data_IF_731366782183
#
_entry.id   IF_731366782183
#
_cell.length_a   1.000
_cell.length_b   1.000
_cell.length_c   1.000
_cell.angle_alpha   90.00
_cell.angle_beta   90.00
_cell.angle_gamma   90.00
#
_symmetry.space_group_name_H-M   'P 1'
#
loop_
_entity.id
_entity.type
_entity.pdbx_description
1 polymer ?
#
# COMPACT_ATOMS: atom_id res chain seq x y z
N UNK A 1 1.96 -1.78 20.70
CA UNK A 1 1.74 -2.00 19.55
C UNK A 1 0.53 -3.39 19.16
N UNK A 2 -0.15 -3.26 17.87
CA UNK A 2 -1.15 -4.27 17.63
C UNK A 2 -0.90 -4.54 16.43
N UNK A 3 0.31 -6.00 15.92
CA UNK A 3 0.80 -6.21 14.55
C UNK A 3 -0.80 -7.17 14.29
N UNK A 4 -0.84 -7.83 14.63
CA UNK A 4 -2.27 -8.42 14.49
C UNK A 4 -3.44 -8.38 14.66
N UNK A 5 -4.66 -8.07 13.99
CA UNK A 5 -5.72 -7.66 14.46
C UNK A 5 -7.05 -9.25 14.34
N UNK A 6 -7.80 -9.87 15.42
CA UNK A 6 -8.78 -10.69 15.42
C UNK A 6 -9.92 -10.05 14.66
N UNK A 7 -9.76 -10.44 13.49
CA UNK A 7 -11.50 -10.31 12.77
C UNK A 7 -11.54 -11.39 12.57
N UNK A 8 -13.67 -11.44 12.43
CA UNK A 8 -14.16 -13.03 12.48
C UNK A 8 -13.20 -14.24 12.97
N UNK A 9 -13.00 -14.15 13.98
CA UNK A 9 -12.01 -15.11 14.74
C UNK A 9 -10.44 -15.75 14.41
N UNK A 10 -10.35 -14.63 12.98
CA UNK A 10 -9.00 -14.90 12.21
C UNK A 10 -8.00 -13.87 13.14
N UNK A 11 -6.90 -14.09 12.92
CA UNK A 11 -5.72 -13.30 13.15
C UNK A 11 -5.36 -12.82 11.52
N UNK A 12 -5.23 -11.77 11.58
CA UNK A 12 -5.02 -10.76 10.52
C UNK A 12 -4.06 -9.87 10.34
N UNK A 13 -2.44 -9.61 9.59
CA UNK A 13 -1.43 -9.02 9.89
C UNK A 13 -2.31 -7.38 9.95
N UNK A 14 -2.27 -6.77 10.87
CA UNK A 14 -2.73 -5.09 11.29
C UNK A 14 -2.39 -4.15 9.69
N UNK A 15 -1.09 -4.48 9.09
CA UNK A 15 -0.90 -3.65 8.13
C UNK A 15 -1.87 -4.07 7.03
N UNK A 16 -2.14 -5.54 6.73
CA UNK A 16 -2.94 -5.70 5.64
C UNK A 16 -4.32 -5.15 5.85
N UNK A 17 -5.14 -5.46 6.76
CA UNK A 17 -5.95 -4.75 7.32
C UNK A 17 -5.96 -2.97 6.83
N UNK A 18 -5.00 -2.14 7.91
CA UNK A 18 -4.97 -0.85 6.87
C UNK A 18 -4.81 -0.48 5.94
N UNK A 19 -3.66 -1.25 5.14
CA UNK A 19 -3.75 -1.12 3.54
C UNK A 19 -4.69 -1.25 2.53
N UNK A 20 -5.61 -2.67 3.29
CA UNK A 20 -7.23 -2.43 2.45
C UNK A 20 -8.11 -1.29 2.96
N UNK A 21 -8.32 -1.01 4.04
CA UNK A 21 -9.07 0.46 4.30
C UNK A 21 -8.29 2.14 3.69
N UNK A 22 -7.16 1.74 3.66
CA UNK A 22 -6.48 2.88 3.06
C UNK A 22 -6.71 2.87 1.57
N UNK A 23 -6.87 1.99 0.70
CA UNK A 23 -7.60 1.65 -0.73
C UNK A 23 -9.33 1.92 -0.84
N UNK A 24 -9.13 1.84 0.41
CA UNK A 24 -11.23 2.22 0.68
C UNK A 24 -11.64 3.34 0.71
N UNK A 25 -10.39 4.07 1.65
CA UNK A 25 -10.74 5.62 1.90
C UNK A 25 -9.94 6.38 0.53
N UNK A 26 -9.23 5.79 0.38
CA UNK A 26 -8.71 6.78 -1.03
C UNK A 26 -9.93 6.68 -2.58
N UNK A 27 -10.60 5.34 -2.54
CA UNK A 27 -11.79 5.35 -3.84
C UNK A 27 -12.92 5.96 -2.98
N UNK A 28 -13.18 5.93 -1.85
CA UNK A 28 -14.45 6.55 -1.70
C UNK A 28 -13.66 8.25 -1.74
N UNK A 29 -12.68 8.81 -1.15
CA UNK A 29 -12.13 10.28 -1.78
C UNK A 29 -12.44 10.69 -3.04
N UNK A 30 -11.94 9.87 -4.35
CA UNK A 30 -11.74 10.05 -5.16
C UNK A 30 -13.59 10.04 -5.96
N UNK A 31 -14.65 9.06 -5.56
CA UNK A 31 -15.70 8.96 -5.73
C UNK A 31 -16.68 10.21 -5.26
N UNK A 32 -16.10 10.69 -4.02
CA UNK A 32 -17.14 11.89 -3.34
C UNK A 32 -16.37 12.85 -4.54
N UNK A 33 -15.25 13.21 -5.14
CA UNK A 33 -14.81 14.32 -5.95
C UNK A 33 -15.51 14.24 -7.11
N UNK A 34 -15.80 13.53 -7.81
CA UNK A 34 -16.07 12.90 -9.52
C UNK A 34 -17.52 14.19 -9.54
N UNK A 35 -18.37 14.13 -8.99
CA UNK A 35 -19.07 15.09 -9.37
C UNK A 35 -18.89 16.34 -9.22
N UNK A 36 -18.09 16.93 -8.72
CA UNK A 36 -17.04 18.69 -8.12
C UNK A 36 -16.72 18.74 -9.68
N UNK A 37 -15.81 17.59 -10.53
CA UNK A 37 -14.95 17.48 -11.98
C UNK A 37 -16.03 16.69 -13.32
N UNK A 38 -17.65 17.16 -12.67
CA UNK A 38 -18.70 16.54 -14.43
C UNK A 38 -18.01 14.86 -14.35
N UNK A 39 -17.21 14.14 -13.67
CA UNK A 39 -16.91 12.94 -14.35
C UNK A 39 -17.68 11.50 -13.79
N UNK A 40 -17.85 10.77 -14.43
CA UNK A 40 -18.68 8.99 -14.38
C UNK A 40 -17.97 8.75 -12.87
N UNK A 41 -18.75 8.15 -12.02
CA UNK A 41 -18.06 7.42 -11.11
C UNK A 41 -17.92 6.08 -11.40
N UNK A 42 -18.71 5.44 -12.30
CA UNK A 42 -18.12 3.92 -12.41
C UNK A 42 -17.08 4.21 -13.48
N UNK A 43 -16.55 5.03 -14.24
CA UNK A 43 -15.17 4.95 -14.68
C UNK A 43 -14.22 5.42 -14.20
N UNK A 44 -14.13 6.32 -13.08
CA UNK A 44 -13.58 6.23 -11.75
C UNK A 44 -13.21 5.29 -10.86
N UNK A 45 -14.09 5.04 -10.68
CA UNK A 45 -13.97 3.15 -9.95
C UNK A 45 -13.56 2.28 -10.74
N UNK A 46 -13.20 2.03 -11.81
CA UNK A 46 -12.86 1.33 -12.78
C UNK A 46 -11.39 1.72 -13.21
N UNK A 47 -11.27 2.96 -13.39
CA UNK A 47 -9.35 3.34 -13.03
C UNK A 47 -9.00 3.19 -11.52
N UNK A 48 -9.43 3.64 -10.93
CA UNK A 48 -8.82 3.11 -9.40
C UNK A 48 -8.66 2.05 -9.39
N UNK A 49 -9.48 0.96 -9.69
CA UNK A 49 -10.12 -0.42 -8.68
C UNK A 49 -8.55 -1.44 -9.80
N UNK A 50 -8.16 -0.81 -10.96
CA UNK A 50 -7.79 -1.89 -11.84
C UNK A 50 -6.15 -0.68 -11.65
N UNK A 51 -5.60 0.64 -11.42
CA UNK A 51 -4.88 0.76 -10.82
C UNK A 51 -4.46 0.57 -10.06
N UNK A 52 -5.26 0.26 -8.75
CA UNK A 52 -4.97 -0.70 -7.54
C UNK A 52 -4.46 -2.25 -7.27
N UNK A 53 -5.24 -2.33 -8.34
CA UNK A 53 -4.64 -4.18 -8.80
C UNK A 53 -3.57 -4.12 -9.50
N UNK A 54 -3.36 -3.02 -10.45
CA UNK A 54 -1.92 -3.16 -11.27
C UNK A 54 -0.85 -2.35 -10.39
N UNK A 55 -0.84 -1.97 -9.40
CA UNK A 55 -0.26 -1.29 -8.56
C UNK A 55 0.27 -2.68 -7.19
N UNK A 56 -0.66 -3.44 -7.22
CA UNK A 56 -0.27 -4.55 -6.29
C UNK A 56 0.59 -5.67 -6.90
N UNK A 57 0.26 -5.90 -8.45
CA UNK A 57 0.80 -7.05 -9.18
C UNK A 57 2.16 -6.26 -9.31
N UNK A 58 2.24 -5.04 -10.32
CA UNK A 58 3.86 -4.56 -10.06
C UNK A 58 4.41 -4.50 -9.11
N UNK A 59 4.20 -3.94 -7.57
CA UNK A 59 4.94 -4.27 -6.50
C UNK A 59 5.65 -5.21 -6.13
N UNK A 60 4.81 -6.87 -6.52
CA UNK A 60 4.98 -8.16 -6.12
C UNK A 60 5.68 -8.66 -7.13
N UNK A 61 5.63 -8.45 -8.49
CA UNK A 61 6.47 -8.43 -9.60
C UNK A 61 8.15 -8.16 -9.23
N UNK A 62 8.11 -6.90 -9.34
CA UNK A 62 9.21 -6.24 -9.08
C UNK A 62 10.10 -6.94 -7.59
N UNK A 63 9.23 -7.42 -6.74
CA UNK A 63 9.88 -7.98 -5.61
C UNK A 63 10.58 -9.33 -6.11
N UNK A 64 9.60 -10.29 -7.08
CA UNK A 64 9.88 -11.44 -7.14
C UNK A 64 11.51 -11.65 -8.43
N UNK A 65 11.33 -10.10 -8.58
CA UNK A 65 12.55 -10.23 -9.96
C UNK A 65 13.81 -10.57 -9.54
N UNK A 66 14.56 -10.15 -8.46
CA UNK A 66 15.75 -10.38 -7.99
C UNK A 66 15.76 -12.02 -7.40
N UNK A 67 14.93 -12.87 -7.24
CA UNK A 67 14.58 -13.93 -6.36
C UNK A 67 14.09 -15.05 -7.72
N UNK A 68 13.95 -14.30 -8.48
CA UNK A 68 13.80 -15.28 -10.09
C UNK A 68 14.48 -16.69 -9.94
N UNK A 69 16.07 -16.37 -9.80
CA UNK A 69 16.87 -17.70 -9.75
C UNK A 69 16.77 -18.72 -8.54
N UNK A 70 16.47 -17.85 -7.51
CA UNK A 70 16.00 -18.99 -6.71
C UNK A 70 14.72 -19.51 -6.49
N UNK A 71 13.76 -18.90 -7.37
CA UNK A 71 12.04 -19.60 -7.56
C UNK A 71 12.24 -20.60 -8.55
N UNK A 72 13.21 -20.50 -9.58
CA UNK A 72 12.93 -21.38 -10.65
C UNK A 72 13.78 -22.74 -9.58
N UNK A 73 14.55 -22.69 -9.27
CA UNK A 73 15.35 -23.86 -7.78
C UNK A 73 14.16 -24.11 -7.13
N UNK A 74 13.40 -23.41 -6.17
CA UNK A 74 12.55 -24.22 -5.60
C UNK A 74 11.22 -23.87 -6.02
N UNK A 75 10.49 -23.87 -7.65
CA UNK A 75 9.77 -24.17 -7.80
C UNK A 75 8.77 -25.76 -7.24
N UNK A 76 9.48 -26.84 -7.36
CA UNK A 76 8.88 -27.83 -6.90
C UNK A 76 8.04 -27.48 -5.80
N UNK A 77 8.95 -26.78 -4.71
CA UNK A 77 8.35 -26.52 -2.96
C UNK A 77 6.80 -26.29 -3.20
N UNK A 78 6.46 -25.26 -4.53
CA UNK A 78 5.25 -25.74 -4.67
C UNK A 78 3.99 -26.14 -4.59
N UNK A 79 4.53 -27.28 -5.01
CA UNK A 79 3.57 -28.51 -5.03
C UNK A 79 3.95 -29.35 -3.74
N UNK A 80 5.25 -30.12 -3.28
CA UNK A 80 5.25 -30.43 -2.35
C UNK A 80 5.39 -29.95 -0.76
N UNK A 81 5.11 -28.34 -0.74
CA UNK A 81 4.92 -27.96 0.20
C UNK A 81 4.01 -26.80 0.24
N UNK A 82 3.02 -26.29 -0.33
CA UNK A 82 2.61 -24.97 -0.76
C UNK A 82 2.57 -23.96 0.53
N UNK A 83 2.34 -24.55 1.40
CA UNK A 83 2.47 -23.61 2.60
C UNK A 83 3.48 -22.75 2.54
N UNK A 84 4.85 -23.07 3.21
CA UNK A 84 6.18 -22.98 2.88
C UNK A 84 6.54 -22.00 1.48
N UNK A 85 6.20 -22.31 0.50
CA UNK A 85 6.38 -21.90 -0.50
C UNK A 85 5.43 -20.43 -0.20
N UNK A 86 4.35 -20.36 -0.37
CA UNK A 86 3.33 -19.11 0.11
C UNK A 86 4.22 -17.96 1.31
N UNK A 87 4.66 -18.96 2.27
CA UNK A 87 5.33 -17.98 3.18
C UNK A 87 6.44 -17.49 2.81
N UNK A 88 7.07 -17.75 1.75
CA UNK A 88 8.70 -17.45 1.22
C UNK A 88 8.37 -17.01 0.36
N UNK A 89 7.65 -17.06 -0.57
CA UNK A 89 7.53 -16.16 -2.04
C UNK A 89 6.32 -15.08 -1.79
N UNK A 90 4.77 -15.29 -1.44
CA UNK A 90 4.01 -14.73 -1.84
C UNK A 90 3.51 -14.05 -0.38
N UNK A 91 3.54 -14.42 1.17
CA UNK A 91 3.21 -13.67 2.45
C UNK A 91 3.40 -12.25 2.46
N UNK A 92 4.77 -11.70 1.72
CA UNK A 92 5.51 -10.66 2.34
C UNK A 92 6.39 -10.26 1.17
N UNK A 93 6.89 -8.92 0.96
CA UNK A 93 7.51 -8.49 -0.06
C UNK A 93 6.77 -7.71 -1.05
N UNK A 94 7.04 -6.33 -1.13
CA UNK A 94 6.17 -5.56 -2.03
C UNK A 94 6.90 -4.03 -2.41
N UNK A 95 7.43 -4.26 -3.56
CA UNK A 95 8.53 -2.98 -3.69
C UNK A 95 7.63 -1.88 -4.48
N UNK A 96 7.71 -0.64 -3.61
CA UNK A 96 7.19 0.61 -4.01
C UNK A 96 7.42 0.69 -5.71
N UNK A 97 8.22 1.05 -5.90
CA UNK A 97 8.46 1.78 -7.51
C UNK A 97 7.63 0.61 -8.79
N UNK A 98 7.43 -1.04 -8.28
CA UNK A 98 7.14 -1.82 -9.10
C UNK A 98 5.67 -1.63 -8.83
N UNK A 99 4.77 -0.98 -7.70
CA UNK A 99 3.41 -0.50 -7.50
C UNK A 99 3.14 0.84 -8.19
N UNK A 100 3.69 1.88 -8.00
CA UNK A 100 3.85 2.94 -8.81
C UNK A 100 3.48 2.29 -10.38
N UNK A 101 4.90 2.22 -10.75
CA UNK A 101 4.83 1.83 -12.25
C UNK A 101 3.02 0.74 -12.72
N UNK A 102 3.55 -0.17 -12.11
CA UNK A 102 2.48 -0.78 -12.02
C UNK A 102 1.11 -0.18 -12.03
N UNK A 103 1.00 0.71 -11.25
CA UNK A 103 -0.45 1.32 -11.08
C UNK A 103 -0.91 2.05 -12.31
N UNK A 104 0.32 3.27 -12.84
CA UNK A 104 0.40 3.84 -13.71
C UNK A 104 -0.13 3.36 -15.02
N UNK A 105 0.53 2.08 -15.33
CA UNK A 105 0.16 1.53 -16.55
C UNK A 105 -0.57 0.69 -16.68
N UNK A 106 -1.66 0.04 -15.09
CA UNK A 106 -2.58 -0.58 -15.74
C UNK A 106 -3.90 0.21 -15.57
N UNK A 107 -3.92 1.85 -15.02
CA UNK A 107 -5.12 2.56 -15.40
C UNK A 107 -4.47 3.48 -16.32
N UNK A 108 -3.66 3.39 -17.16
CA UNK A 108 -3.90 4.15 -18.81
C UNK A 108 -4.04 3.41 -19.07
N UNK A 109 -3.62 1.70 -19.14
CA UNK A 109 -4.35 0.85 -20.34
C UNK A 109 -5.64 0.46 -20.12
N UNK A 110 -6.29 0.44 -18.89
CA UNK A 110 -7.98 0.54 -18.78
C UNK A 110 -8.30 2.19 -19.27
N UNK A 111 -8.04 3.41 -19.37
CA UNK A 111 -8.27 4.17 -19.67
C UNK A 111 -8.12 4.24 -21.37
N UNK A 112 -7.30 4.10 -21.65
CA UNK A 112 -7.05 3.01 -23.03
C UNK A 112 -8.20 2.45 -23.70
N UNK A 113 -8.32 1.48 -23.18
CA UNK A 113 -9.48 0.19 -23.10
C UNK A 113 -11.45 1.10 -23.50
N UNK A 114 -11.16 1.98 -22.19
CA UNK A 114 -12.27 2.33 -22.03
C UNK A 114 -12.73 3.71 -22.96
N UNK A 115 -11.54 4.03 -23.61
CA UNK A 115 -11.38 5.59 -24.53
C UNK A 115 -11.44 6.17 -23.71
N UNK A 116 -10.97 6.54 -22.03
CA UNK A 116 -10.99 7.74 -21.32
C UNK A 116 -9.64 8.28 -21.62
N UNK A 117 -9.46 10.08 -21.49
CA UNK A 117 -8.50 10.30 -21.10
C UNK A 117 -7.89 10.33 -19.68
N UNK A 118 -7.17 9.85 -19.45
CA UNK A 118 -6.43 9.32 -18.03
C UNK A 118 -6.35 10.94 -17.07
N UNK A 119 -5.77 11.90 -17.69
CA UNK A 119 -5.27 12.84 -17.50
C UNK A 119 -6.64 13.87 -16.82
N UNK A 120 -8.11 13.20 -17.41
CA UNK A 120 -8.96 13.89 -17.20
C UNK A 120 -9.32 13.36 -15.46
N UNK A 121 -9.29 12.31 -15.34
CA UNK A 121 -9.26 11.80 -13.57
C UNK A 121 -8.11 12.01 -12.79
N UNK A 122 -7.17 13.13 -13.22
CA UNK A 122 -6.02 13.30 -12.37
C UNK A 122 -6.59 13.93 -11.06
N UNK A 123 -7.55 14.96 -11.58
CA UNK A 123 -7.78 15.74 -10.12
C UNK A 123 -8.65 15.19 -9.08
N UNK A 124 -8.99 13.94 -9.24
CA UNK A 124 -9.50 12.86 -8.46
C UNK A 124 -8.93 11.35 -7.77
N UNK A 125 -7.80 10.81 -8.90
CA UNK A 125 -7.40 10.09 -8.67
C UNK A 125 -5.76 10.27 -7.96
N UNK A 126 -5.46 11.39 -8.86
CA UNK A 126 -4.18 11.64 -7.41
C UNK A 126 -4.10 12.43 -6.34
N UNK A 127 -5.04 12.72 -5.80
CA UNK A 127 -5.07 13.25 -4.22
C UNK A 127 -5.94 12.19 -3.86
N UNK A 128 -5.98 10.66 -3.91
CA UNK A 128 -6.31 9.34 -3.64
C UNK A 128 -5.22 8.73 -2.78
N UNK A 129 -3.95 8.95 -3.49
CA UNK A 129 -2.47 8.03 -3.62
C UNK A 129 -1.94 8.60 -2.05
N UNK A 130 -1.57 9.72 -1.58
CA UNK A 130 -1.04 10.23 -0.37
C UNK A 130 -2.30 9.95 0.62
N UNK A 131 -3.23 9.71 0.55
CA UNK A 131 -4.72 8.95 2.00
C UNK A 131 -4.01 7.36 1.84
N UNK A 132 -4.06 6.52 0.65
CA UNK A 132 -3.87 5.50 0.97
C UNK A 132 -2.30 5.23 1.35
N UNK A 133 -1.65 5.66 1.27
CA UNK A 133 -0.28 5.90 1.15
C UNK A 133 -0.40 5.67 3.06
N UNK A 134 -0.59 7.16 3.66
CA UNK A 134 -0.52 7.52 4.73
C UNK A 134 -1.40 6.30 5.87
N UNK A 135 -2.65 5.82 5.58
CA UNK A 135 -2.78 5.20 6.16
C UNK A 135 -2.09 3.81 6.12
N UNK A 136 -1.58 3.44 4.93
CA UNK A 136 -0.58 2.44 4.85
C UNK A 136 0.63 2.07 6.03
N UNK A 137 1.02 3.64 6.00
CA UNK A 137 2.12 3.63 6.96
C UNK A 137 1.60 4.21 8.74
N UNK A 138 0.42 4.18 8.67
CA UNK A 138 0.12 3.97 10.08
C UNK A 138 -0.12 2.12 10.12
N UNK A 139 -0.51 1.68 9.26
CA UNK A 139 -0.02 0.26 9.30
C UNK A 139 1.64 -0.35 9.32
N UNK A 140 2.06 0.17 8.80
CA UNK A 140 3.54 -0.08 9.36
C UNK A 140 4.13 0.29 10.51
N UNK A 141 3.68 1.43 10.84
CA UNK A 141 4.01 1.61 12.52
C UNK A 141 3.30 0.73 13.33
N UNK A 142 2.18 0.40 13.28
CA UNK A 142 1.45 -0.64 14.02
C UNK A 142 1.93 -2.34 14.32
N UNK A 143 2.97 -2.46 12.84
CA UNK A 143 3.07 -4.10 12.63
C UNK A 143 4.57 -3.77 13.18
N UNK A 144 5.58 -2.76 13.35
CA UNK A 144 6.77 -2.49 13.89
C UNK A 144 7.47 -2.97 12.84
N UNK A 145 7.38 -2.60 11.49
CA UNK A 145 8.28 -2.41 10.09
C UNK A 145 8.30 -1.02 9.88
N UNK A 146 9.92 -0.76 8.65
CA UNK A 146 10.32 0.22 8.10
C UNK A 146 10.23 1.69 9.37
N UNK A 147 11.01 1.49 9.96
CA UNK A 147 10.99 2.66 11.16
C UNK A 147 12.80 2.85 11.04
N UNK A 148 12.74 4.43 11.46
CA UNK A 148 13.87 4.82 11.64
C UNK A 148 15.07 4.46 11.88
N UNK A 149 16.27 5.34 12.30
CA UNK A 149 17.36 5.19 13.51
C UNK A 149 17.07 5.07 14.76
N UNK A 150 17.76 4.49 15.07
CA UNK A 150 17.75 4.81 16.93
C UNK A 150 17.65 6.01 17.29
N UNK A 151 17.26 6.64 18.59
CA UNK A 151 16.58 7.75 18.98
C UNK A 151 16.63 7.25 20.35
N UNK A 152 16.93 8.53 21.19
CA UNK A 152 16.52 8.15 22.73
C UNK A 152 15.21 9.04 22.68
N UNK A 153 14.57 8.98 24.09
CA UNK A 153 13.58 9.83 24.06
C UNK A 153 13.81 11.07 24.49
N UNK A 154 12.94 11.73 24.13
CA UNK A 154 11.36 11.60 23.87
C UNK A 154 11.11 11.63 22.44
N UNK A 155 12.09 11.04 21.24
CA UNK A 155 11.87 10.99 20.04
C UNK A 155 11.75 9.46 19.79
N UNK A 156 12.58 8.63 20.22
CA UNK A 156 12.26 7.55 19.99
C UNK A 156 11.28 6.46 20.24
N UNK A 157 10.68 6.01 19.73
CA UNK A 157 9.61 4.93 20.73
C UNK A 157 9.99 3.31 20.56
N UNK A 158 9.78 2.83 21.71
CA UNK A 158 10.49 1.51 21.62
C UNK A 158 9.04 0.58 21.34
N UNK A 159 9.35 -0.61 19.82
CA UNK A 159 8.24 -1.42 19.66
C UNK A 159 8.80 -2.51 20.73
N UNK A 160 7.42 -3.27 20.92
CA UNK A 160 7.11 -4.14 22.04
C UNK A 160 6.68 -5.37 21.39
N UNK A 161 6.38 -5.91 20.69
CA UNK A 161 5.88 -6.59 19.27
C UNK A 161 6.33 -6.85 17.98
N UNK A 162 7.09 -6.32 17.56
CA UNK A 162 6.97 -5.67 15.93
C UNK A 162 7.57 -6.83 15.33
N UNK A 163 6.63 -7.08 14.17
CA UNK A 163 7.13 -8.43 13.19
C UNK A 163 8.25 -8.42 12.86
N UNK A 164 9.07 -7.30 12.25
CA UNK A 164 10.37 -6.99 11.43
C UNK A 164 11.11 -6.36 11.92
N UNK A 165 10.53 -5.54 13.56
CA UNK A 165 12.12 -4.78 13.78
C UNK A 165 12.57 -5.23 15.12
N UNK A 166 13.18 -4.67 15.96
CA UNK A 166 14.22 -4.79 17.42
C UNK A 166 12.85 -4.29 18.30
N UNK A 167 12.87 -5.67 19.22
CA UNK A 167 12.11 -4.97 20.34
C UNK A 167 12.66 -4.45 21.24
N UNK A 168 12.01 -3.25 22.23
CA UNK A 168 12.60 -2.49 23.29
C UNK A 168 13.93 -2.09 23.19
N UNK A 169 13.97 -1.70 21.85
CA UNK A 169 14.94 -0.70 21.53
C UNK A 169 14.06 0.72 20.86
N UNK A 170 14.59 2.07 21.79
CA UNK A 170 13.74 3.43 20.88
C UNK A 170 14.27 3.64 19.54
N UNK A 171 13.06 3.70 18.50
CA UNK A 171 13.47 3.81 17.32
C UNK A 171 12.25 5.27 16.68
N UNK A 172 13.17 5.75 16.14
CA UNK A 172 12.31 7.12 15.18
C UNK A 172 10.98 6.70 14.47
N UNK A 173 9.74 7.09 14.99
CA UNK A 173 8.47 6.45 14.34
C UNK A 173 8.52 7.30 12.65
N UNK A 174 9.42 7.52 12.08
CA UNK A 174 9.73 7.78 10.59
C UNK A 174 8.10 7.67 9.81
N UNK A 175 7.31 6.32 10.51
CA UNK A 175 6.12 5.83 9.60
C UNK A 175 5.08 6.87 9.76
N UNK A 176 4.75 7.76 11.04
CA UNK A 176 4.09 8.73 11.20
C UNK A 176 4.24 10.08 10.51
N UNK A 177 5.38 10.35 10.73
CA UNK A 177 5.76 11.56 10.31
C UNK A 177 5.42 11.49 8.82
N UNK A 178 5.61 10.20 7.91
CA UNK A 178 5.75 10.36 6.74
C UNK A 178 4.00 10.00 6.32
N UNK A 179 3.32 9.27 7.43
CA UNK A 179 1.36 9.53 7.56
C UNK A 179 1.02 10.99 7.92
N UNK A 180 1.99 11.80 8.77
CA UNK A 180 1.22 12.96 8.52
C UNK A 180 1.95 13.67 7.55
N UNK A 181 3.07 13.83 6.61
CA UNK A 181 3.40 14.97 5.56
C UNK A 181 2.27 13.79 4.45
N UNK A 182 2.02 12.97 4.16
CA UNK A 182 1.15 12.21 3.29
C UNK A 182 -0.26 12.88 3.96
N UNK A 183 -0.50 13.46 4.61
CA UNK A 183 -2.11 13.80 5.25
C UNK A 183 -2.04 15.29 4.74
N UNK A 184 -0.72 15.98 4.77
CA UNK A 184 -0.80 17.21 4.69
C UNK A 184 -1.15 17.25 2.94
N UNK A 185 -0.16 16.17 2.34
CA UNK A 185 0.12 16.63 0.47
C UNK A 185 -1.30 16.07 0.25
N UNK A 186 -2.66 15.22 0.71
CA UNK A 186 -3.53 15.23 0.44
C UNK A 186 -4.54 16.54 0.96
N UNK A 187 -4.56 17.17 1.88
CA UNK A 187 -5.53 18.02 2.08
C UNK A 187 -4.60 19.54 1.14
N UNK A 188 -3.65 19.25 0.67
CA UNK A 188 -3.14 20.59 -0.17
C UNK A 188 -3.61 20.17 -1.51
N UNK A 189 -3.54 18.91 -2.02
CA UNK A 189 -4.30 18.53 -3.33
C UNK A 189 -5.70 18.96 -3.16
N UNK A 190 -6.14 18.74 -2.38
CA UNK A 190 -7.82 18.88 -2.13
C UNK A 190 -8.31 19.87 -2.45
N UNK A 191 -7.31 20.73 -1.64
CA UNK A 191 -7.27 22.66 -1.51
C UNK A 191 -7.42 22.99 -3.08
N UNK A 192 -6.09 22.86 -3.62
CA UNK A 192 -5.67 23.48 -5.05
C UNK A 192 -6.18 22.58 -6.01
N UNK A 193 -7.22 21.34 -6.19
CA UNK A 193 -7.52 21.14 -7.24
C UNK A 193 -9.31 21.03 -7.23
#
# INVERSE_FOLDING_TARGET
MLPYLSLFGRLMPTYGVLGMAGLGFGLLAALLRCKRFGLSRDDCAYLYILGAVGALVGAKLLYLLPLLPRLAVELPLLWEEPGEFYARYLSGGMVFYGGFFGGVAAAWGAAKYLRLRLSDFFPVLVPALPLVHAVGRVGCFCAGCCYGRAAPPPWGIAFTHAIAGPNGVPLLPVQLWEAGAELVIFAFLLWYA
#
